data_IF_881999450543
#
_entry.id   IF_881999450543
#
_cell.length_a   1.000
_cell.length_b   1.000
_cell.length_c   1.000
_cell.angle_alpha   90.00
_cell.angle_beta   90.00
_cell.angle_gamma   90.00
#
_symmetry.space_group_name_H-M   'P 1'
#
loop_
_entity.id
_entity.type
_entity.pdbx_description
1 polymer ?
#
# COMPACT_ATOMS: atom_id res chain seq x y z
N UNK A 1 -5.23 1.43 24.11
CA UNK A 1 -4.98 2.51 22.88
C UNK A 1 -5.77 2.72 22.54
N UNK A 2 -6.00 3.99 21.97
CA UNK A 2 -6.64 5.01 21.10
C UNK A 2 -6.96 4.44 19.98
N UNK A 3 -7.82 4.14 19.37
CA UNK A 3 -8.55 3.60 18.24
C UNK A 3 -8.57 4.64 17.20
N UNK A 4 -7.09 5.23 16.67
CA UNK A 4 -7.82 6.61 15.77
C UNK A 4 -8.05 5.88 14.68
N UNK A 5 -8.94 6.66 13.47
CA UNK A 5 -9.12 6.17 11.97
C UNK A 5 -7.74 7.21 11.47
N UNK A 6 -7.22 6.39 10.79
CA UNK A 6 -5.86 6.95 10.52
C UNK A 6 -5.99 6.09 9.15
N UNK A 7 -5.93 7.33 8.00
CA UNK A 7 -5.94 7.66 6.01
C UNK A 7 -4.89 6.26 6.09
N UNK A 8 -5.18 5.63 5.02
CA UNK A 8 -4.19 4.00 4.76
C UNK A 8 -3.67 2.75 5.28
N UNK A 9 -4.05 3.40 7.06
CA UNK A 9 -3.74 2.71 8.10
C UNK A 9 -4.71 1.50 8.43
N UNK A 10 -5.83 2.11 8.98
CA UNK A 10 -7.47 1.11 9.06
C UNK A 10 -8.49 2.20 8.58
N UNK A 11 -7.86 2.50 7.23
CA UNK A 11 -8.98 2.75 6.31
C UNK A 11 -8.47 2.31 4.75
N UNK A 12 -9.46 2.41 3.88
CA UNK A 12 -9.39 2.47 2.32
C UNK A 12 -8.25 3.71 2.20
N UNK A 13 -7.90 3.94 0.85
CA UNK A 13 -7.27 5.12 -0.06
C UNK A 13 -7.78 5.47 -1.23
N UNK A 14 -8.02 6.36 -1.02
CA UNK A 14 -8.38 7.68 -2.64
C UNK A 14 -9.64 7.53 -1.85
N UNK A 15 -10.90 7.31 -3.08
CA UNK A 15 -12.22 7.12 -2.99
C UNK A 15 -12.80 6.70 -2.14
N UNK A 16 -11.49 5.34 -1.14
CA UNK A 16 -12.22 4.94 0.10
C UNK A 16 -11.44 4.71 0.83
N UNK A 17 -11.07 6.14 1.06
CA UNK A 17 -10.70 6.70 2.46
C UNK A 17 -11.53 6.94 3.73
N UNK A 18 -13.04 7.31 3.41
CA UNK A 18 -14.52 7.03 4.35
C UNK A 18 -14.46 4.77 4.63
N UNK A 19 -13.78 4.17 4.03
CA UNK A 19 -14.28 2.93 4.61
C UNK A 19 -13.09 2.61 5.43
N UNK A 20 -13.58 2.33 7.09
CA UNK A 20 -12.88 1.82 8.34
C UNK A 20 -12.71 0.24 7.95
N UNK A 21 -11.72 -0.06 8.18
CA UNK A 21 -11.25 -1.65 8.13
C UNK A 21 -10.94 -2.12 9.65
N UNK A 22 -11.31 -3.53 9.55
CA UNK A 22 -10.83 -4.32 11.07
C UNK A 22 -9.65 -5.16 10.40
N UNK A 23 -9.02 -5.12 12.12
CA UNK A 23 -8.12 -5.96 12.19
C UNK A 23 -7.56 -7.09 10.96
N UNK A 24 -8.24 -7.81 10.94
CA UNK A 24 -7.96 -8.96 9.60
C UNK A 24 -8.51 -8.70 8.30
N UNK A 25 -9.26 -7.45 8.09
CA UNK A 25 -9.16 -7.11 6.53
C UNK A 25 -8.15 -5.84 6.54
N UNK A 26 -7.55 -5.20 7.00
CA UNK A 26 -5.95 -4.76 7.45
C UNK A 26 -4.98 -5.61 6.51
N UNK A 27 -4.96 -6.83 7.22
CA UNK A 27 -3.66 -7.56 6.89
C UNK A 27 -3.94 -7.54 5.54
N UNK A 28 -5.24 -8.35 5.03
CA UNK A 28 -5.73 -8.36 3.60
C UNK A 28 -5.77 -7.37 2.38
N UNK A 29 -5.89 -6.13 3.29
CA UNK A 29 -5.82 -4.87 2.29
C UNK A 29 -4.75 -4.40 1.97
N UNK A 30 -3.66 -4.77 3.10
CA UNK A 30 -2.28 -4.12 3.03
C UNK A 30 -1.88 -5.24 1.75
N UNK A 31 -1.59 -6.75 1.87
CA UNK A 31 -1.45 -7.55 1.01
C UNK A 31 -1.92 -6.78 -0.30
N UNK A 32 -3.23 -6.63 -0.79
CA UNK A 32 -3.46 -6.51 -2.43
C UNK A 32 -3.37 -5.40 -2.71
N UNK A 33 -2.97 -4.26 -1.27
CA UNK A 33 -2.50 -2.69 -1.98
C UNK A 33 -1.23 -3.06 -2.71
N UNK A 34 -0.57 -3.67 -2.85
CA UNK A 34 0.60 -4.23 -2.90
C UNK A 34 0.40 -4.33 -4.60
N UNK A 35 -0.63 -5.64 -4.82
CA UNK A 35 -0.62 -6.38 -5.78
C UNK A 35 -1.05 -5.94 -6.92
N UNK A 36 -2.28 -4.63 -6.66
CA UNK A 36 -2.99 -4.16 -7.40
C UNK A 36 -1.97 -2.97 -7.99
N UNK A 37 -1.40 -2.57 -7.21
CA UNK A 37 -0.17 -1.08 -7.67
C UNK A 37 1.39 -1.93 -8.38
N UNK A 38 1.53 -3.22 -8.04
CA UNK A 38 2.45 -3.61 -8.83
C UNK A 38 2.00 -4.06 -10.65
N UNK A 39 1.86 -3.69 -11.03
CA UNK A 39 1.16 -2.93 -12.24
C UNK A 39 1.94 -2.40 -13.55
N UNK A 40 3.14 -2.33 -12.94
CA UNK A 40 4.39 -1.48 -14.23
C UNK A 40 4.03 -2.33 -15.60
N UNK A 41 4.86 -1.59 -16.37
CA UNK A 41 4.94 -2.16 -17.72
C UNK A 41 6.00 -1.64 -18.29
N UNK A 42 6.78 -2.27 -19.69
CA UNK A 42 7.98 -2.06 -20.38
C UNK A 42 9.02 -2.62 -19.42
N UNK A 43 10.26 -2.66 -19.97
CA UNK A 43 11.59 -3.47 -19.48
C UNK A 43 11.97 -2.76 -18.06
N UNK A 44 12.32 -3.56 -17.57
CA UNK A 44 13.36 -3.94 -15.87
C UNK A 44 13.82 -2.65 -15.84
N UNK A 45 13.87 -1.97 -14.58
CA UNK A 45 14.72 -1.01 -14.88
C UNK A 45 16.30 -1.23 -14.26
N UNK A 46 17.29 -0.13 -14.90
CA UNK A 46 18.39 -0.60 -14.15
C UNK A 46 18.48 -0.91 -12.50
N UNK A 47 19.36 -2.01 -12.21
CA UNK A 47 19.63 -2.75 -10.99
C UNK A 47 20.64 -1.07 -10.23
N UNK A 48 21.44 -0.34 -10.70
CA UNK A 48 21.34 0.33 -9.54
C UNK A 48 20.31 2.10 -9.90
N UNK A 49 19.19 1.82 -10.24
CA UNK A 49 18.40 2.91 -10.12
C UNK A 49 17.35 2.27 -8.73
N UNK A 50 17.36 0.56 -8.95
CA UNK A 50 16.36 -0.12 -8.15
C UNK A 50 17.08 -0.16 -6.76
N UNK A 51 18.07 -0.32 -6.51
CA UNK A 51 19.25 -0.32 -5.67
C UNK A 51 18.94 1.33 -4.79
N UNK A 52 19.17 2.22 -5.44
CA UNK A 52 18.86 3.62 -5.70
C UNK A 52 17.71 3.82 -4.78
N UNK A 53 16.39 3.68 -5.20
CA UNK A 53 15.17 4.09 -4.83
C UNK A 53 15.01 2.67 -3.32
N UNK A 54 15.44 1.31 -3.42
CA UNK A 54 15.48 0.45 -1.70
C UNK A 54 16.13 1.38 -1.05
N UNK A 55 17.20 2.34 -1.03
CA UNK A 55 18.05 2.93 0.12
C UNK A 55 18.06 3.87 0.17
N UNK A 56 17.34 4.99 -0.43
CA UNK A 56 16.64 6.50 -0.59
C UNK A 56 15.13 6.83 0.24
#
# INVERSE_FOLDING_TARGET
>A
KAHEIMYGVNTGIGEFSEVVLNDSQMKEFQKYLVYNHAAGIGDPAPLEYVRGAMVA
#
